data_IF_288063002403
#
_entry.id   IF_288063002403
#
_cell.length_a   1.000
_cell.length_b   1.000
_cell.length_c   1.000
_cell.angle_alpha   90.00
_cell.angle_beta   90.00
_cell.angle_gamma   90.00
#
_symmetry.space_group_name_H-M   'P 1'
#
loop_
_entity.id
_entity.type
_entity.pdbx_description
1 polymer ?
#
# COMPACT_ATOMS: atom_id res chain seq x y z
N UNK A 1 45.47 -13.71 6.54
CA UNK A 1 44.19 -12.99 5.91
C UNK A 1 43.43 -13.17 7.37
N UNK A 2 42.69 -12.13 8.20
CA UNK A 2 42.33 -12.26 9.57
C UNK A 2 40.92 -12.76 8.78
N UNK A 3 40.62 -14.11 9.56
CA UNK A 3 39.12 -14.46 9.48
C UNK A 3 38.53 -14.15 10.96
N UNK A 4 37.31 -14.24 11.01
CA UNK A 4 36.36 -13.49 12.11
C UNK A 4 35.15 -14.84 11.73
N UNK A 5 34.31 -15.13 12.48
CA UNK A 5 33.43 -16.04 12.69
C UNK A 5 32.72 -14.33 12.37
N UNK A 6 31.36 -15.33 11.08
CA UNK A 6 30.14 -14.80 10.51
C UNK A 6 29.60 -13.95 11.23
N UNK A 7 28.82 -14.77 12.50
CA UNK A 7 28.14 -14.32 13.31
C UNK A 7 28.65 -13.06 14.02
N UNK A 8 29.50 -12.85 14.53
CA UNK A 8 30.30 -11.23 15.18
C UNK A 8 30.50 -10.70 14.06
N UNK A 9 31.37 -10.92 12.82
CA UNK A 9 31.44 -10.21 11.83
C UNK A 9 30.75 -8.83 11.72
N UNK A 10 28.98 -9.90 11.16
CA UNK A 10 28.00 -8.79 10.88
C UNK A 10 27.59 -7.87 12.05
N UNK A 11 27.65 -7.95 13.27
CA UNK A 11 28.02 -6.98 14.27
C UNK A 11 28.75 -5.80 14.18
N UNK A 12 30.33 -6.44 13.95
CA UNK A 12 31.27 -5.85 13.64
C UNK A 12 31.01 -4.84 12.39
N UNK A 13 30.41 -5.24 11.89
CA UNK A 13 30.38 -4.58 10.16
C UNK A 13 29.41 -3.14 10.23
N UNK A 14 28.36 -3.17 11.53
CA UNK A 14 26.93 -2.77 11.97
C UNK A 14 26.07 -3.09 10.98
N UNK A 15 25.76 -4.59 10.37
CA UNK A 15 24.68 -4.82 9.20
C UNK A 15 23.69 -5.92 10.11
N UNK A 16 23.80 -5.98 11.44
CA UNK A 16 22.87 -6.20 12.66
C UNK A 16 23.12 -5.91 14.00
N UNK A 17 21.98 -5.33 14.49
CA UNK A 17 22.06 -4.96 15.68
C UNK A 17 22.74 -5.36 17.08
N UNK A 18 22.28 -6.81 16.93
CA UNK A 18 23.01 -8.02 17.65
C UNK A 18 23.61 -9.19 17.32
N UNK A 19 24.79 -10.12 18.38
CA UNK A 19 24.83 -11.44 17.85
C UNK A 19 23.78 -12.02 17.89
N UNK A 20 22.57 -12.76 18.67
CA UNK A 20 21.62 -13.42 18.70
C UNK A 20 20.90 -12.95 17.20
N UNK A 21 20.43 -11.75 16.50
CA UNK A 21 19.80 -11.34 15.52
C UNK A 21 20.36 -11.94 14.66
N UNK A 22 21.89 -11.80 14.31
CA UNK A 22 22.67 -12.40 13.15
C UNK A 22 22.74 -13.73 12.91
N UNK A 23 22.75 -14.35 14.42
CA UNK A 23 22.44 -16.11 14.43
C UNK A 23 21.33 -16.54 13.43
N UNK A 24 19.72 -15.78 14.06
CA UNK A 24 18.80 -15.80 13.42
C UNK A 24 18.80 -15.85 12.16
N UNK A 25 19.32 -14.80 11.32
CA UNK A 25 19.15 -14.55 9.73
C UNK A 25 20.42 -15.13 9.58
N UNK A 26 21.56 -15.28 9.78
CA UNK A 26 22.16 -16.50 9.36
C UNK A 26 21.68 -18.11 8.86
N UNK A 27 21.04 -18.33 10.68
CA UNK A 27 20.43 -19.84 10.52
C UNK A 27 19.11 -19.92 9.23
N UNK A 28 18.52 -18.77 9.08
CA UNK A 28 17.58 -18.79 8.38
C UNK A 28 17.78 -18.69 6.80
N UNK A 29 18.85 -18.65 6.58
CA UNK A 29 19.94 -18.39 4.69
C UNK A 29 19.33 -16.51 4.43
N UNK A 30 19.28 -16.07 5.48
CA UNK A 30 19.35 -14.58 5.22
C UNK A 30 20.29 -14.04 4.81
N UNK A 31 21.73 -14.38 4.73
CA UNK A 31 22.76 -14.05 5.04
C UNK A 31 23.55 -14.63 4.08
N UNK A 32 24.19 -13.84 2.80
CA UNK A 32 25.20 -14.10 1.61
C UNK A 32 27.03 -13.30 2.18
N UNK A 33 27.65 -14.12 1.54
CA UNK A 33 28.66 -14.34 1.92
C UNK A 33 29.89 -14.27 0.20
N UNK A 34 29.91 -13.51 -0.26
CA UNK A 34 30.91 -13.76 -2.19
C UNK A 34 30.10 -14.26 -2.59
N UNK A 35 28.55 -13.86 -2.58
CA UNK A 35 27.63 -15.02 -3.70
C UNK A 35 27.04 -16.09 -2.83
N UNK A 36 27.77 -16.44 -1.88
CA UNK A 36 26.95 -17.89 -1.60
C UNK A 36 26.04 -17.75 0.02
N UNK A 37 24.83 -18.52 0.21
CA UNK A 37 24.10 -18.40 1.45
C UNK A 37 24.70 -19.30 2.41
N UNK A 38 25.45 -19.03 3.64
CA UNK A 38 25.67 -19.23 4.47
C UNK A 38 24.87 -19.45 5.76
N UNK A 39 24.57 -20.73 6.48
CA UNK A 39 23.54 -21.12 7.35
C UNK A 39 24.08 -21.18 8.38
N UNK A 40 25.76 -21.23 8.64
CA UNK A 40 26.72 -21.36 9.64
C UNK A 40 26.95 -20.61 10.44
N UNK A 41 26.24 -19.92 11.83
CA UNK A 41 27.18 -18.98 12.09
C UNK A 41 28.27 -18.12 12.82
N UNK A 42 28.96 -20.19 13.49
CA UNK A 42 30.79 -20.14 13.68
C UNK A 42 31.64 -20.07 12.05
N UNK A 43 31.02 -20.14 11.15
CA UNK A 43 31.36 -19.82 9.75
C UNK A 43 32.79 -18.89 9.94
N UNK A 44 34.21 -19.29 9.73
CA UNK A 44 34.96 -18.19 9.86
C UNK A 44 35.49 -17.81 8.11
N UNK A 45 35.38 -16.58 7.98
CA UNK A 45 35.26 -15.73 6.53
C UNK A 45 35.91 -14.97 6.76
N UNK A 46 36.78 -14.72 5.95
CA UNK A 46 37.99 -13.54 5.72
C UNK A 46 37.09 -11.94 6.15
N UNK A 47 37.57 -11.36 6.52
CA UNK A 47 36.76 -9.80 7.21
C UNK A 47 36.83 -8.70 6.20
N UNK A 48 37.20 -9.01 5.25
CA UNK A 48 37.74 -8.58 3.56
C UNK A 48 36.34 -9.31 2.46
N UNK A 49 35.26 -10.11 3.23
CA UNK A 49 34.53 -11.09 2.26
C UNK A 49 33.70 -9.61 2.03
N UNK A 50 32.41 -9.87 0.87
CA UNK A 50 31.53 -8.97 0.63
C UNK A 50 30.29 -9.75 1.42
N UNK A 51 29.49 -9.36 2.06
CA UNK A 51 28.22 -9.78 3.10
C UNK A 51 27.10 -9.34 2.50
N UNK A 52 26.43 -9.76 2.16
CA UNK A 52 25.05 -9.13 2.09
C UNK A 52 23.78 -9.85 3.06
N UNK A 53 23.62 -9.15 3.88
CA UNK A 53 21.68 -9.55 4.66
C UNK A 53 20.56 -9.32 3.69
N UNK A 54 19.96 -10.28 3.47
CA UNK A 54 18.44 -10.12 3.01
C UNK A 54 17.93 -9.02 4.35
N UNK A 55 17.68 -8.45 3.82
CA UNK A 55 16.46 -7.19 4.05
C UNK A 55 15.05 -7.54 4.42
N UNK A 56 14.55 -7.63 5.97
CA UNK A 56 13.15 -8.22 5.64
C UNK A 56 11.84 -6.96 5.32
N UNK A 57 11.39 -7.11 4.20
CA UNK A 57 10.57 -6.11 3.57
C UNK A 57 9.61 -5.41 5.03
N UNK A 58 9.80 -4.01 4.57
CA UNK A 58 9.30 -3.12 5.87
C UNK A 58 8.02 -3.62 5.89
N UNK A 59 7.03 -3.92 4.98
CA UNK A 59 5.71 -4.32 5.18
C UNK A 59 5.33 -6.24 4.95
N UNK A 60 4.35 -6.25 4.99
CA UNK A 60 3.73 -7.77 4.91
C UNK A 60 3.64 -7.93 3.72
N UNK A 61 3.53 -7.04 2.32
CA UNK A 61 3.15 -7.55 1.32
C UNK A 61 3.80 -5.79 0.41
N UNK A 62 4.41 -6.04 -0.74
CA UNK A 62 5.03 -4.55 -1.41
C UNK A 62 3.55 -3.71 -1.45
N UNK A 63 2.57 -4.25 -1.66
CA UNK A 63 1.91 -2.93 -1.52
C UNK A 63 1.89 -2.10 -0.43
N UNK A 64 2.23 -2.09 0.79
CA UNK A 64 2.67 -1.34 1.93
C UNK A 64 3.66 -0.03 1.12
N UNK A 65 4.40 -0.25 0.27
CA UNK A 65 5.62 -0.03 -0.21
C UNK A 65 5.20 1.26 -0.93
N UNK A 66 3.96 1.57 -1.97
CA UNK A 66 3.28 2.06 -2.55
C UNK A 66 2.45 3.36 -1.59
N UNK A 67 1.91 3.09 -0.38
CA UNK A 67 0.44 3.80 0.51
C UNK A 67 2.07 4.62 1.56
N UNK A 68 3.37 4.13 1.56
CA UNK A 68 4.18 4.66 2.49
C UNK A 68 4.42 6.11 1.50
N UNK A 69 4.66 5.82 0.37
CA UNK A 69 5.42 6.32 -0.67
C UNK A 69 4.23 8.06 -0.66
N UNK A 70 2.98 6.99 -0.75
CA UNK A 70 1.62 8.60 -0.63
C UNK A 70 1.92 9.14 0.72
N UNK A 71 2.00 8.56 1.85
CA UNK A 71 1.92 9.45 3.12
C UNK A 71 2.84 9.90 3.02
N UNK A 72 4.44 9.88 2.75
CA UNK A 72 5.49 10.35 3.00
C UNK A 72 5.11 11.74 1.75
N UNK A 73 4.70 11.21 0.70
CA UNK A 73 5.05 12.39 -0.11
C UNK A 73 3.35 13.77 -0.51
N UNK A 74 2.86 13.13 0.24
CA UNK A 74 1.37 13.95 0.53
C UNK A 74 1.23 14.70 1.90
N UNK A 75 1.72 14.15 2.56
CA UNK A 75 2.59 14.93 4.31
C UNK A 75 1.30 13.77 4.82
N UNK A 76 0.65 12.91 4.43
CA UNK A 76 -0.95 12.38 5.26
C UNK A 76 -0.21 12.13 6.92
N UNK A 77 -0.99 12.62 7.55
CA UNK A 77 -0.83 12.40 9.18
C UNK A 77 -1.81 11.25 9.76
N UNK A 78 -0.88 10.32 10.20
CA UNK A 78 -2.32 8.93 10.20
C UNK A 78 -2.18 8.48 11.93
N UNK A 79 -1.27 8.95 12.38
CA UNK A 79 -1.43 8.96 14.10
C UNK A 79 -2.78 9.19 14.53
N UNK A 80 -3.14 8.01 15.34
CA UNK A 80 -4.52 8.47 15.96
C UNK A 80 -5.57 7.82 15.14
N UNK A 81 -5.42 7.92 13.62
CA UNK A 81 -7.18 7.80 13.20
C UNK A 81 -7.44 6.73 13.12
N UNK A 82 -8.71 6.40 12.79
CA UNK A 82 -9.00 5.21 12.23
C UNK A 82 -9.49 5.29 10.78
N UNK A 83 -8.61 4.00 10.22
CA UNK A 83 -8.58 3.63 8.84
C UNK A 83 -9.85 2.50 8.15
N UNK A 84 -10.07 2.61 6.76
CA UNK A 84 -10.64 1.53 5.95
C UNK A 84 -9.29 1.34 4.77
N UNK A 85 -9.32 0.31 4.95
CA UNK A 85 -8.47 -0.72 3.70
C UNK A 85 -9.35 -1.31 2.45
N UNK A 86 -10.32 -0.53 1.97
CA UNK A 86 -10.74 -1.33 0.81
C UNK A 86 -9.74 -1.72 -0.43
N UNK A 87 -9.82 -3.26 0.04
CA UNK A 87 -9.00 -4.27 -0.56
C UNK A 87 -7.89 -4.63 0.19
N UNK A 88 -8.02 -5.13 1.42
CA UNK A 88 -6.71 -5.18 1.61
C UNK A 88 -5.72 -6.79 1.88
N UNK A 89 -6.77 -7.44 0.98
CA UNK A 89 -5.73 -8.55 0.31
C UNK A 89 -4.81 -9.48 1.22
N UNK A 90 -3.34 -9.37 1.17
CA UNK A 90 -2.24 -9.73 2.43
C UNK A 90 -2.26 -8.66 3.56
N UNK A 91 -2.51 -7.50 3.59
CA UNK A 91 -2.43 -6.49 4.63
C UNK A 91 -1.42 -5.33 4.16
N UNK A 92 -0.70 -5.27 2.85
CA UNK A 92 0.75 -4.25 3.08
C UNK A 92 -0.15 -3.13 3.59
N UNK A 93 -1.26 -2.28 2.90
CA UNK A 93 -1.46 -0.98 2.75
C UNK A 93 -1.96 -0.67 4.66
N UNK A 94 -2.87 -1.90 5.43
CA UNK A 94 -2.78 -1.67 6.22
C UNK A 94 -2.01 -2.12 7.65
N UNK A 95 -0.85 -2.50 7.35
CA UNK A 95 0.23 -2.40 7.92
C UNK A 95 1.41 -1.62 7.91
N UNK A 96 1.62 -0.64 6.61
CA UNK A 96 1.57 0.52 6.47
C UNK A 96 1.07 2.03 7.60
N UNK A 97 -0.45 1.62 7.36
CA UNK A 97 -1.32 2.43 8.17
C UNK A 97 -1.05 1.99 9.77
N UNK A 98 -0.86 0.96 10.24
CA UNK A 98 -0.63 0.21 11.62
C UNK A 98 0.75 1.09 12.28
N UNK A 99 2.00 0.87 11.14
CA UNK A 99 3.03 1.48 11.76
C UNK A 99 3.02 2.91 11.43
N UNK A 100 2.35 3.39 10.84
CA UNK A 100 2.19 4.99 10.50
C UNK A 100 1.47 5.70 12.01
N UNK A 101 0.87 4.45 12.89
CA UNK A 101 0.28 4.95 14.33
C UNK A 101 -1.29 4.99 13.99
N UNK A 102 -1.60 4.34 13.14
CA UNK A 102 -3.15 4.33 12.85
C UNK A 102 -3.73 3.67 14.28
N UNK A 103 -4.90 4.23 14.94
CA UNK A 103 -5.44 3.59 16.77
C UNK A 103 -6.09 2.08 15.64
N UNK A 104 -7.13 2.47 14.65
CA UNK A 104 -7.49 1.26 14.14
C UNK A 104 -7.82 1.15 12.53
N UNK A 105 -7.61 -0.01 12.07
CA UNK A 105 -8.10 0.11 10.60
C UNK A 105 -9.19 -1.21 10.27
N UNK A 106 -9.84 -0.98 9.23
CA UNK A 106 -10.82 -1.50 9.19
C UNK A 106 -10.80 -2.16 7.55
N UNK A 107 -10.36 -4.03 7.44
CA UNK A 107 -9.72 -4.33 6.51
C UNK A 107 -11.09 -4.75 5.77
N UNK A 108 -11.44 -4.64 3.99
CA UNK A 108 -12.39 -5.19 3.73
C UNK A 108 -11.88 -5.85 2.13
N UNK A 109 -12.68 -6.64 2.57
CA UNK A 109 -12.11 -7.83 1.17
C UNK A 109 -13.04 -8.96 0.67
N UNK A 110 -13.13 -9.33 -0.44
CA UNK A 110 -13.81 -10.21 -1.61
C UNK A 110 -13.69 -11.56 -1.25
N UNK A 111 -12.17 -11.80 -1.06
CA UNK A 111 -11.25 -12.86 -0.49
C UNK A 111 -11.39 -13.40 0.92
N UNK A 112 -10.93 -14.53 0.87
CA UNK A 112 -11.04 -14.77 2.43
C UNK A 112 -9.56 -15.66 2.30
N UNK A 113 -8.87 -15.93 3.41
CA UNK A 113 -8.05 -16.08 3.89
C UNK A 113 -6.16 -15.53 3.25
N UNK A 114 -6.03 -14.44 2.74
CA UNK A 114 -5.51 -14.12 1.88
C UNK A 114 -4.03 -13.13 3.29
N UNK A 115 -4.94 -12.51 4.25
CA UNK A 115 -4.16 -11.08 5.09
C UNK A 115 -3.36 -12.50 5.87
N UNK A 116 -2.24 -11.73 6.09
CA UNK A 116 -1.11 -12.03 6.73
C UNK A 116 -1.66 -12.38 7.91
N UNK A 117 -0.99 -13.35 8.95
CA UNK A 117 -1.35 -14.20 10.41
C UNK A 117 -0.81 -12.98 11.13
N UNK A 118 -0.18 -11.85 11.10
CA UNK A 118 0.13 -10.89 11.90
C UNK A 118 -1.00 -9.85 12.30
N UNK A 119 -1.34 -9.62 11.10
CA UNK A 119 -1.94 -8.50 10.81
C UNK A 119 -3.68 -9.29 11.23
N UNK A 120 -3.78 -10.51 11.17
CA UNK A 120 -5.16 -10.94 11.50
C UNK A 120 -5.61 -11.33 13.15
N UNK A 121 -4.48 -11.03 13.07
CA UNK A 121 -4.48 -11.59 15.21
C UNK A 121 -3.95 -10.07 16.15
N UNK A 122 -4.01 -9.15 15.18
CA UNK A 122 -3.68 -7.55 15.37
C UNK A 122 -5.51 -6.82 16.01
N UNK A 123 -4.83 -6.71 17.44
CA UNK A 123 -6.09 -6.01 17.97
C UNK A 123 -6.79 -4.46 17.48
N UNK A 124 -5.91 -4.22 16.74
CA UNK A 124 -6.15 -3.02 16.20
C UNK A 124 -6.92 -3.35 14.73
N UNK A 125 -7.10 -4.44 13.91
CA UNK A 125 -7.39 -4.78 12.75
C UNK A 125 -9.04 -5.49 12.96
N UNK A 126 -10.09 -4.45 12.35
CA UNK A 126 -11.07 -5.31 11.84
C UNK A 126 -11.57 -5.51 10.86
N UNK A 127 -11.31 -7.23 10.23
CA UNK A 127 -11.44 -7.84 9.03
C UNK A 127 -12.96 -7.76 8.60
N UNK A 128 -13.38 -8.03 7.71
CA UNK A 128 -15.05 -7.85 7.28
C UNK A 128 -14.32 -8.79 5.27
N UNK A 129 -13.95 -9.96 5.59
CA UNK A 129 -13.60 -11.04 4.26
C UNK A 129 -15.11 -11.00 3.79
N UNK A 130 -14.95 -12.12 2.44
CA UNK A 130 -15.89 -12.24 1.36
C UNK A 130 -16.99 -10.85 1.52
N UNK A 131 -16.37 -10.00 1.33
CA UNK A 131 -17.39 -8.77 1.58
C UNK A 131 -16.70 -7.50 0.42
N UNK A 132 -18.10 -7.40 -0.58
CA UNK A 132 -17.96 -6.47 -1.41
C UNK A 132 -18.05 -4.85 -1.37
N UNK A 133 -16.96 -4.27 -1.34
CA UNK A 133 -17.10 -2.55 -0.81
C UNK A 133 -17.47 -2.33 -1.74
N UNK A 134 -18.22 -2.40 -2.99
CA UNK A 134 -18.98 -1.50 -3.75
C UNK A 134 -20.82 -1.18 -3.33
N UNK A 135 -21.28 -2.44 -2.25
CA UNK A 135 -22.21 -2.60 -1.43
C UNK A 135 -22.56 -2.18 -0.17
N UNK A 136 -20.88 -2.09 0.50
CA UNK A 136 -21.58 -2.45 1.59
C UNK A 136 -21.91 -1.05 2.14
N UNK A 137 -22.36 -1.32 3.86
CA UNK A 137 -23.19 0.33 3.86
C UNK A 137 -22.74 -0.07 5.51
N UNK A 138 -22.50 1.32 6.11
CA UNK A 138 -21.84 1.69 7.44
C UNK A 138 -22.32 0.77 8.48
N UNK A 139 -23.73 0.42 8.68
CA UNK A 139 -24.45 -0.58 9.27
C UNK A 139 -24.00 -2.13 9.61
N UNK A 140 -23.19 -2.20 8.39
CA UNK A 140 -22.86 -3.73 8.19
C UNK A 140 -21.13 -3.47 8.17
N UNK A 141 -20.35 -2.53 8.05
CA UNK A 141 -18.97 -2.17 9.14
C UNK A 141 -19.18 -1.97 10.45
N UNK A 142 -19.59 -1.14 10.84
CA UNK A 142 -19.32 -0.20 12.54
C UNK A 142 -20.50 -0.85 12.90
N UNK A 143 -21.60 -1.73 12.23
CA UNK A 143 -22.58 -1.96 13.79
C UNK A 143 -23.77 -1.29 13.65
N UNK A 144 -24.76 -1.30 14.26
CA UNK A 144 -25.67 -0.67 14.38
C UNK A 144 -25.60 -0.52 16.11
N UNK A 145 -25.45 0.51 16.79
CA UNK A 145 -24.78 0.56 17.91
C UNK A 145 -26.85 0.06 19.05
N UNK A 146 -26.57 -0.45 19.52
CA UNK A 146 -27.89 -0.66 20.05
C UNK A 146 -28.10 0.42 21.92
N UNK A 147 -26.50 0.66 22.16
CA UNK A 147 -26.54 1.83 23.00
C UNK A 147 -26.54 2.79 22.74
N UNK A 148 -27.55 4.26 22.81
CA UNK A 148 -27.42 5.58 23.19
C UNK A 148 -25.48 6.02 23.30
N UNK A 149 -25.09 6.72 22.77
CA UNK A 149 -23.81 6.78 23.60
C UNK A 149 -22.17 6.05 23.79
N UNK A 150 -22.62 4.78 23.07
CA UNK A 150 -21.29 4.06 22.38
C UNK A 150 -20.36 4.94 21.12
N UNK A 151 -19.61 5.55 21.36
CA UNK A 151 -19.04 6.43 20.42
C UNK A 151 -18.70 5.26 19.07
N UNK A 152 -19.46 5.06 17.92
CA UNK A 152 -19.27 4.71 16.51
C UNK A 152 -18.00 4.93 16.40
N UNK A 153 -16.77 4.36 15.76
CA UNK A 153 -15.56 4.54 15.76
C UNK A 153 -15.30 4.32 13.93
N UNK A 154 -16.04 5.53 13.51
CA UNK A 154 -16.05 5.82 11.97
C UNK A 154 -14.31 5.67 11.54
N UNK A 155 -14.25 5.53 10.18
CA UNK A 155 -12.71 5.89 9.50
C UNK A 155 -13.23 7.23 8.85
N UNK A 156 -12.15 8.08 9.11
CA UNK A 156 -11.82 9.08 8.27
C UNK A 156 -10.90 9.07 7.18
N UNK A 157 -10.49 7.59 7.11
CA UNK A 157 -9.27 7.77 6.40
C UNK A 157 -9.10 6.49 5.17
N UNK A 158 -9.64 6.97 3.95
CA UNK A 158 -10.25 5.29 3.37
C UNK A 158 -8.49 5.12 2.37
N UNK A 159 -7.94 4.23 2.33
CA UNK A 159 -7.20 3.61 1.67
C UNK A 159 -7.14 2.85 0.18
N UNK A 160 -7.58 2.15 -0.72
CA UNK A 160 -7.91 1.43 -2.04
C UNK A 160 -7.17 0.80 -2.63
N UNK A 161 -6.68 -0.50 -3.02
CA UNK A 161 -5.78 -1.22 -3.76
C UNK A 161 -6.63 -2.30 -4.17
N UNK A 162 -7.85 -2.09 -4.98
CA UNK A 162 -8.59 -3.02 -5.91
C UNK A 162 -8.17 -3.41 -7.16
N UNK A 163 -8.57 -4.87 -7.19
CA UNK A 163 -8.25 -5.28 -8.63
C UNK A 163 -9.50 -5.69 -9.46
N UNK A 164 -9.53 -5.44 -11.18
CA UNK A 164 -10.69 -6.40 -11.39
C UNK A 164 -12.15 -5.20 -11.27
N UNK A 165 -12.00 -4.07 -11.14
CA UNK A 165 -12.90 -3.41 -10.46
C UNK A 165 -12.32 -1.72 -11.02
N UNK A 166 -13.25 -0.90 -11.46
CA UNK A 166 -13.43 0.50 -11.46
C UNK A 166 -13.37 1.39 -10.34
N UNK A 167 -12.61 2.32 -9.61
CA UNK A 167 -12.29 2.93 -8.91
C UNK A 167 -13.91 3.93 -8.94
N UNK A 168 -14.24 3.65 -10.14
CA UNK A 168 -15.76 5.38 -10.08
C UNK A 168 -16.46 4.37 -9.56
N UNK A 169 -16.89 2.95 -9.64
CA UNK A 169 -17.68 2.20 -9.11
C UNK A 169 -17.66 1.75 -7.36
N UNK A 170 -16.35 2.35 -6.79
CA UNK A 170 -16.38 2.06 -5.48
C UNK A 170 -16.57 3.01 -4.75
N UNK A 171 -16.40 4.41 -5.04
CA UNK A 171 -16.41 5.94 -5.09
C UNK A 171 -17.76 6.25 -4.25
N UNK A 172 -18.40 5.83 -4.55
CA UNK A 172 -19.68 6.53 -3.78
C UNK A 172 -19.98 5.76 -2.24
N UNK A 173 -19.72 4.28 -2.08
CA UNK A 173 -19.22 3.55 -0.75
C UNK A 173 -18.47 4.33 0.17
N UNK A 174 -17.22 4.40 -0.51
CA UNK A 174 -16.34 5.06 0.40
C UNK A 174 -16.83 6.72 0.56
N UNK A 175 -17.23 7.56 0.10
CA UNK A 175 -18.37 8.88 0.74
C UNK A 175 -19.16 8.32 1.66
N UNK A 176 -20.19 7.36 1.83
CA UNK A 176 -20.88 6.66 2.62
C UNK A 176 -20.21 6.36 4.26
N UNK A 177 -19.24 5.76 3.76
CA UNK A 177 -18.54 4.77 4.72
C UNK A 177 -17.52 5.36 5.77
N UNK A 178 -17.17 6.80 5.03
CA UNK A 178 -16.24 7.92 5.86
C UNK A 178 -16.79 8.28 6.90
N UNK A 179 -16.50 9.40 7.70
CA UNK A 179 -16.78 10.34 8.44
C UNK A 179 -16.05 11.55 7.92
N UNK A 180 -16.89 12.81 8.38
CA UNK A 180 -16.10 13.93 8.19
C UNK A 180 -14.58 14.23 8.95
N UNK A 181 -13.61 15.06 9.12
CA UNK A 181 -13.12 15.10 7.38
C UNK A 181 -12.48 13.88 6.69
N UNK A 182 -13.53 13.62 5.64
CA UNK A 182 -13.02 12.36 5.18
C UNK A 182 -12.12 12.53 3.97
N UNK A 183 -10.94 11.72 4.15
CA UNK A 183 -9.84 12.01 3.11
C UNK A 183 -9.98 10.33 2.44
N UNK A 184 -9.43 10.18 0.94
CA UNK A 184 -9.19 9.08 0.50
C UNK A 184 -7.84 8.75 -0.41
N UNK A 185 -6.81 7.62 -0.05
CA UNK A 185 -5.93 7.67 -1.12
C UNK A 185 -6.07 6.10 -1.91
N UNK A 186 -6.09 6.32 -3.08
CA UNK A 186 -6.85 5.30 -4.56
C UNK A 186 -5.04 5.17 -4.93
N UNK A 187 -5.32 3.95 -5.28
CA UNK A 187 -4.15 3.03 -6.50
C UNK A 187 -5.03 3.23 -7.62
N UNK A 188 -5.16 4.22 -8.60
CA UNK A 188 -5.53 4.28 -10.10
C UNK A 188 -4.67 3.30 -10.77
N UNK A 189 -5.60 1.78 -11.14
CA UNK A 189 -4.64 1.23 -11.92
C UNK A 189 -5.16 1.00 -13.36
N UNK A 190 -5.02 2.04 -14.27
CA UNK A 190 -5.12 2.55 -15.74
C UNK A 190 -5.63 0.58 -16.63
N UNK A 191 -5.34 -0.27 -16.14
CA UNK A 191 -5.64 -1.74 -17.03
C UNK A 191 -7.27 -2.14 -16.38
N UNK A 192 -7.37 -1.47 -15.12
CA UNK A 192 -9.39 -1.49 -14.65
C UNK A 192 -10.35 -0.21 -14.89
N UNK A 193 -9.61 0.60 -15.66
CA UNK A 193 -10.47 1.82 -15.86
C UNK A 193 -10.77 2.29 -17.24
N UNK A 194 -9.52 1.87 -18.09
CA UNK A 194 -9.84 1.92 -19.52
C UNK A 194 -10.52 0.84 -19.73
N UNK A 195 -11.14 0.79 -21.09
CA UNK A 195 -12.23 -0.12 -21.64
C UNK A 195 -10.90 -1.12 -22.66
N UNK A 196 -11.79 -2.63 -22.48
CA UNK A 196 -10.95 -3.68 -23.01
C UNK A 196 -9.87 -3.11 -24.70
N UNK A 197 -10.48 -2.55 -25.50
CA UNK A 197 -9.59 -2.10 -26.71
C UNK A 197 -8.38 -1.63 -26.69
N UNK A 198 -8.42 -0.74 -25.16
CA UNK A 198 -6.74 -0.09 -25.08
C UNK A 198 -5.81 -0.50 -23.96
N UNK A 199 -6.54 -2.04 -23.49
CA UNK A 199 -6.05 -2.87 -22.98
C UNK A 199 -4.80 -3.55 -23.68
N UNK A 200 -3.63 -3.61 -23.70
CA UNK A 200 -2.52 -4.23 -25.13
C UNK A 200 -1.98 -6.00 -24.35
N UNK A 201 -1.10 -5.96 -25.17
CA UNK A 201 -0.99 -7.94 -24.75
C UNK A 201 -0.38 -8.06 -23.68
N UNK A 202 -1.08 -8.64 -22.38
CA UNK A 202 -0.36 -9.41 -21.35
C UNK A 202 -1.22 -8.69 -20.22
N UNK A 203 -2.04 -7.53 -20.47
CA UNK A 203 -3.23 -6.84 -20.22
C UNK A 203 -2.32 -5.42 -19.18
N UNK A 204 -1.61 -4.71 -20.51
CA UNK A 204 -0.74 -3.57 -19.69
C UNK A 204 -1.37 -2.72 -20.40
N UNK A 205 -1.51 -1.48 -20.17
CA UNK A 205 -1.95 -0.08 -20.60
C UNK A 205 -0.71 0.89 -20.84
N UNK A 206 0.73 0.44 -22.02
CA UNK A 206 1.76 1.16 -22.60
C UNK A 206 0.82 2.47 -22.61
N UNK A 207 0.35 2.91 -23.15
CA UNK A 207 -0.01 4.22 -23.94
C UNK A 207 -0.31 5.11 -22.64
N UNK A 208 0.93 6.34 -22.41
CA UNK A 208 0.73 7.00 -21.42
C UNK A 208 -0.81 8.27 -21.48
N UNK A 209 -1.40 8.52 -23.15
CA UNK A 209 -2.25 8.86 -23.03
C UNK A 209 -3.43 8.17 -22.25
N UNK A 210 -3.95 6.52 -22.28
CA UNK A 210 -4.48 5.90 -21.92
C UNK A 210 -4.86 5.61 -20.16
N UNK A 211 -3.40 6.03 -19.79
CA UNK A 211 -3.55 6.30 -18.33
C UNK A 211 -3.78 7.46 -17.54
N UNK A 212 -3.53 8.49 -18.83
CA UNK A 212 -4.22 9.92 -18.28
C UNK A 212 -5.61 9.83 -18.58
N UNK A 213 -6.15 9.50 -19.57
CA UNK A 213 -7.72 9.76 -19.49
C UNK A 213 -8.27 8.33 -18.57
N UNK A 214 -7.68 7.30 -18.10
CA UNK A 214 -7.87 6.64 -16.63
C UNK A 214 -8.22 7.40 -15.26
N UNK A 215 -7.09 8.38 -14.96
CA UNK A 215 -6.97 9.01 -13.83
C UNK A 215 -7.98 10.57 -14.31
N UNK A 216 -8.15 10.76 -15.46
CA UNK A 216 -9.31 12.08 -15.49
C UNK A 216 -10.73 10.96 -15.62
N UNK A 217 -11.34 9.93 -15.61
CA UNK A 217 -11.88 9.67 -15.46
C UNK A 217 -12.35 9.47 -13.92
N UNK A 218 -11.60 9.01 -13.38
CA UNK A 218 -11.30 8.90 -11.97
C UNK A 218 -11.71 10.03 -11.05
N UNK A 219 -11.11 10.99 -11.52
CA UNK A 219 -11.01 12.45 -10.79
C UNK A 219 -12.75 12.80 -11.61
N UNK A 220 -13.07 12.94 -12.68
CA UNK A 220 -14.49 13.25 -12.76
C UNK A 220 -15.88 12.75 -12.28
N UNK A 221 -15.41 11.31 -11.93
CA UNK A 221 -16.44 10.74 -11.13
C UNK A 221 -16.58 10.93 -9.83
N UNK A 222 -15.08 11.38 -9.17
CA UNK A 222 -14.79 12.36 -7.50
C UNK A 222 -15.66 13.22 -7.68
N UNK A 223 -15.29 14.25 -8.41
CA UNK A 223 -15.89 15.57 -8.35
C UNK A 223 -17.41 15.39 -8.09
N UNK A 224 -18.18 14.89 -9.21
CA UNK A 224 -19.28 14.68 -8.86
C UNK A 224 -19.80 14.09 -7.47
N UNK A 225 -19.28 13.09 -6.77
CA UNK A 225 -19.35 13.01 -5.73
C UNK A 225 -19.54 14.32 -4.81
N UNK A 226 -18.39 14.90 -5.00
CA UNK A 226 -18.08 16.56 -3.83
C UNK A 226 -16.72 15.71 -3.35
N UNK A 227 -15.74 14.97 -3.84
CA UNK A 227 -14.43 14.64 -3.35
C UNK A 227 -13.28 15.83 -4.41
N UNK A 228 -13.11 16.27 -3.71
CA UNK A 228 -11.85 17.75 -3.69
C UNK A 228 -10.89 16.86 -3.65
N UNK A 229 -9.44 17.27 -4.95
CA UNK A 229 -8.74 16.92 -5.49
C UNK A 229 -7.23 17.14 -4.41
N UNK A 230 -6.60 16.20 -4.13
CA UNK A 230 -4.97 17.15 -3.10
C UNK A 230 -3.70 16.55 -3.46
N UNK A 231 -3.88 15.08 -4.44
CA UNK A 231 -2.43 15.56 -5.03
C UNK A 231 -2.40 13.97 -6.23
N UNK A 232 -1.81 14.13 -6.65
CA UNK A 232 -1.50 12.84 -7.63
C UNK A 232 -0.16 12.44 -7.87
N UNK A 233 0.35 11.22 -7.82
CA UNK A 233 1.68 10.89 -7.94
C UNK A 233 1.90 9.66 -8.55
N UNK A 234 2.91 8.81 -9.03
CA UNK A 234 3.24 7.35 -9.80
C UNK A 234 3.44 6.51 -8.41
N UNK A 235 3.05 5.54 -8.69
CA UNK A 235 3.25 4.51 -7.85
C UNK A 235 4.74 4.10 -7.64
N UNK A 236 5.69 4.11 -6.24
CA UNK A 236 6.87 3.66 -6.39
C UNK A 236 7.66 2.25 -7.41
N UNK A 237 6.74 1.43 -7.28
CA UNK A 237 6.61 0.28 -8.04
C UNK A 237 5.62 -0.05 -9.20
N UNK A 238 5.93 -1.01 -10.46
CA UNK A 238 4.76 -1.62 -10.87
C UNK A 238 3.63 -2.55 -10.37
N UNK A 239 2.71 -2.56 -11.32
CA UNK A 239 2.19 -4.26 -10.80
C UNK A 239 2.35 -5.18 -11.60
N UNK A 240 2.21 -6.72 -11.13
CA UNK A 240 2.66 -7.43 -11.09
C UNK A 240 3.13 -7.80 -12.95
N UNK A 241 2.13 -7.60 -13.63
CA UNK A 241 1.94 -7.43 -15.17
C UNK A 241 3.05 -6.17 -15.88
N UNK A 242 3.80 -5.66 -15.11
CA UNK A 242 4.48 -4.37 -15.29
C UNK A 242 3.42 -2.97 -15.20
N UNK A 243 2.33 -2.98 -15.01
CA UNK A 243 1.80 -1.92 -15.45
C UNK A 243 2.09 -0.69 -14.06
N UNK A 244 1.88 0.39 -14.89
CA UNK A 244 2.53 1.83 -14.18
C UNK A 244 0.95 2.20 -13.31
N UNK A 245 0.93 2.12 -11.96
CA UNK A 245 -0.03 2.63 -10.98
C UNK A 245 -0.13 3.83 -10.82
N UNK A 246 -1.15 4.77 -10.06
CA UNK A 246 -1.02 5.78 -9.35
C UNK A 246 -1.69 6.67 -8.28
N UNK A 247 -1.07 6.88 -7.80
CA UNK A 247 -1.91 7.52 -6.03
C UNK A 247 -2.59 8.80 -6.31
N UNK A 248 -3.80 8.41 -6.28
CA UNK A 248 -4.39 9.85 -6.15
C UNK A 248 -4.90 10.32 -4.95
N UNK A 249 -4.81 11.14 -4.73
CA UNK A 249 -5.20 11.95 -2.92
C UNK A 249 -6.67 12.53 -3.11
N UNK A 250 -7.41 12.31 -2.23
CA UNK A 250 -8.89 12.95 -2.58
C UNK A 250 -9.11 13.62 -0.63
N UNK A 251 -9.54 14.82 -1.10
CA UNK A 251 -10.66 14.50 0.48
C UNK A 251 -11.53 15.58 0.51
N UNK A 252 -12.35 15.82 1.78
CA UNK A 252 -13.89 16.88 1.49
C UNK A 252 -13.87 18.46 1.06
N UNK A 253 -12.61 18.80 1.83
CA UNK A 253 -12.25 20.09 1.93
C UNK A 253 -11.03 20.87 1.43
N UNK A 254 -10.37 19.74 0.43
CA UNK A 254 -9.16 20.65 -0.36
C UNK A 254 -9.83 21.69 -1.00
N UNK A 255 -8.70 22.92 -1.16
CA UNK A 255 -8.94 23.82 -2.64
C UNK A 255 -7.77 23.95 -3.54
N UNK A 256 -7.25 22.84 -3.74
CA UNK A 256 -6.55 22.60 -4.62
C UNK A 256 -7.18 22.69 -5.79
N UNK A 257 -6.97 23.41 -7.34
CA UNK A 257 -7.94 23.09 -8.43
C UNK A 257 -7.23 21.83 -9.02
N UNK A 258 -8.66 21.00 -9.76
CA UNK A 258 -8.38 19.57 -10.25
C UNK A 258 -6.94 19.93 -11.26
N UNK A 259 -6.52 19.19 -11.60
CA UNK A 259 -5.56 18.67 -12.42
C UNK A 259 -6.49 19.07 -14.14
N UNK A 260 -5.80 19.64 -15.62
CA UNK A 260 -6.29 19.42 -16.37
C UNK A 260 -5.70 17.92 -16.68
N UNK A 261 -6.38 17.85 -18.27
CA UNK A 261 -5.95 16.76 -19.20
C UNK A 261 -4.55 16.56 -19.57
N UNK A 262 -3.69 18.19 -19.63
CA UNK A 262 -2.55 18.18 -19.86
C UNK A 262 -1.97 17.97 -18.95
N UNK A 263 -2.03 18.24 -17.62
CA UNK A 263 -1.06 18.67 -16.47
C UNK A 263 -0.92 16.52 -16.08
N UNK A 264 -2.64 16.00 -16.38
CA UNK A 264 -2.14 14.89 -16.57
C UNK A 264 -1.13 13.86 -17.44
N UNK A 265 -1.48 14.52 -18.17
CA UNK A 265 -0.26 13.71 -19.59
C UNK A 265 0.81 13.62 -19.14
N UNK A 266 1.39 14.64 -18.43
CA UNK A 266 2.92 15.35 -18.05
C UNK A 266 3.22 14.05 -17.33
N UNK A 267 2.20 14.34 -15.93
CA UNK A 267 2.27 12.95 -14.91
C UNK A 267 2.96 11.64 -15.66
N UNK A 268 1.88 10.95 -16.51
CA UNK A 268 1.79 9.86 -16.79
C UNK A 268 3.22 9.69 -18.26
N UNK A 269 3.54 10.68 -18.63
CA UNK A 269 4.48 10.52 -19.51
C UNK A 269 6.18 10.27 -19.20
N UNK A 270 6.35 10.87 -17.83
CA UNK A 270 7.95 11.20 -16.73
C UNK A 270 8.41 9.83 -16.54
N UNK A 271 7.24 8.59 -16.86
CA UNK A 271 7.75 7.50 -16.09
C UNK A 271 8.06 6.78 -17.34
N UNK A 272 8.48 6.95 -18.67
CA UNK A 272 9.39 6.21 -19.42
C UNK A 272 10.90 5.65 -19.45
N UNK A 273 11.49 6.89 -18.08
CA UNK A 273 13.24 6.67 -18.15
C UNK A 273 13.52 5.68 -16.89
N UNK A 274 12.67 4.33 -16.39
CA UNK A 274 12.52 3.61 -15.30
C UNK A 274 12.94 2.06 -16.21
N UNK A 275 13.19 1.84 -17.04
CA UNK A 275 13.50 0.59 -17.84
C UNK A 275 15.22 0.58 -17.87
#
# INVERSE_FOLDING_TARGET
MVKQRLDKLLVDLNLCESRQRAQVLIRAGEVMVDGQILDKPGTEIKTTAQIQVKEKPPFVSRGGQKLAKALEVFGISVEGRICLDGGISTGGFTDCLLKAGAKQVYGVDVGYGQVAWSLRNDQRVVLKERTNLRYLQPADLYGVSPVPNQSQVYADLGVVDVSFISLTKILPALWQLLSPPREVVLLVKPQFEVGRDRVGKKGVVRDPHHRADAIANVLESAKQLGWQYKGLISSPITGPAGNIEYLLWLAMDSILCYPDLAAIREITSKMKNLE
#
